data_IF_923421077186
#
_entry.id   IF_923421077186
#
_cell.length_a   1.000
_cell.length_b   1.000
_cell.length_c   1.000
_cell.angle_alpha   90.00
_cell.angle_beta   90.00
_cell.angle_gamma   90.00
#
_symmetry.space_group_name_H-M   'P 1'
#
loop_
_entity.id
_entity.type
_entity.pdbx_description
1 polymer ?
#
# COMPACT_ATOMS: atom_id res chain seq x y z
N UNK A 1 -43.05 -22.58 -45.17
CA UNK A 1 -42.72 -22.21 -43.47
C UNK A 1 -41.59 -22.21 -43.11
N UNK A 2 -40.80 -20.90 -43.31
CA UNK A 2 -39.66 -20.54 -42.25
C UNK A 2 -39.53 -20.51 -41.20
N UNK A 3 -39.05 -21.82 -40.58
CA UNK A 3 -38.71 -21.34 -39.06
C UNK A 3 -37.51 -21.11 -38.49
N UNK A 4 -37.82 -19.99 -37.89
CA UNK A 4 -36.59 -18.93 -37.22
C UNK A 4 -36.08 -19.49 -35.79
N UNK A 5 -34.87 -19.71 -36.31
CA UNK A 5 -34.27 -20.28 -35.05
C UNK A 5 -33.86 -19.04 -33.88
N UNK A 6 -34.10 -18.82 -32.54
CA UNK A 6 -33.78 -17.67 -31.75
C UNK A 6 -32.56 -18.17 -31.29
N UNK A 7 -31.37 -18.02 -31.75
CA UNK A 7 -30.02 -18.19 -30.60
C UNK A 7 -30.04 -17.42 -29.61
N UNK A 8 -30.39 -17.95 -28.25
CA UNK A 8 -30.36 -17.32 -27.15
C UNK A 8 -28.73 -16.73 -26.52
N UNK A 9 -27.93 -16.23 -26.61
CA UNK A 9 -26.50 -15.71 -26.21
C UNK A 9 -26.30 -15.51 -24.72
N UNK A 10 -26.48 -16.72 -24.10
CA UNK A 10 -26.07 -16.53 -22.59
C UNK A 10 -24.74 -15.63 -21.90
N UNK A 11 -24.53 -14.51 -21.92
CA UNK A 11 -23.09 -14.09 -21.91
C UNK A 11 -23.36 -14.34 -20.31
N UNK A 12 -22.09 -15.14 -20.09
CA UNK A 12 -21.51 -15.81 -19.03
C UNK A 12 -20.72 -14.10 -17.88
N UNK A 13 -21.64 -13.52 -17.32
CA UNK A 13 -20.68 -12.14 -16.80
C UNK A 13 -20.24 -13.13 -15.36
N UNK A 14 -18.65 -13.39 -15.49
CA UNK A 14 -17.92 -14.03 -14.10
C UNK A 14 -17.61 -12.72 -13.60
N UNK A 15 -18.58 -12.66 -12.43
CA UNK A 15 -18.60 -12.08 -11.49
C UNK A 15 -17.21 -12.35 -10.23
N UNK A 16 -16.16 -11.44 -10.39
CA UNK A 16 -14.91 -12.10 -9.75
C UNK A 16 -15.51 -11.48 -7.77
N UNK A 17 -16.28 -12.57 -6.95
CA UNK A 17 -16.54 -12.71 -5.95
C UNK A 17 -14.89 -12.30 -4.86
N UNK A 18 -15.10 -11.56 -4.44
CA UNK A 18 -14.00 -10.21 -3.56
C UNK A 18 -13.72 -11.48 -2.30
N UNK A 19 -11.95 -11.62 -2.91
CA UNK A 19 -11.33 -12.74 -2.11
C UNK A 19 -11.72 -12.85 -0.65
N UNK A 20 -11.91 -13.67 0.37
CA UNK A 20 -12.05 -13.50 1.67
C UNK A 20 -10.79 -13.74 1.79
N UNK A 21 -10.50 -12.97 3.04
CA UNK A 21 -9.37 -12.84 4.27
C UNK A 21 -8.96 -14.42 4.61
N UNK A 22 -7.91 -14.80 4.13
CA UNK A 22 -7.09 -15.96 4.84
C UNK A 22 -6.05 -15.90 5.53
N UNK A 23 -5.99 -16.94 7.05
CA UNK A 23 -5.18 -16.56 7.98
C UNK A 23 -3.85 -17.15 7.49
N UNK A 24 -3.71 -18.10 6.25
CA UNK A 24 -2.59 -18.67 5.67
C UNK A 24 -1.62 -17.75 4.94
N UNK A 25 -2.13 -16.62 5.04
CA UNK A 25 -1.77 -15.74 3.91
C UNK A 25 -0.55 -14.99 4.91
N UNK A 26 -1.05 -14.62 6.05
CA UNK A 26 0.53 -14.41 7.16
C UNK A 26 1.98 -15.12 7.58
N UNK A 27 1.33 -16.29 6.89
CA UNK A 27 2.67 -17.36 6.64
C UNK A 27 3.10 -17.14 5.44
N UNK A 28 3.20 -16.49 4.64
CA UNK A 28 4.08 -16.36 3.34
C UNK A 28 5.24 -15.47 3.40
N UNK A 29 6.58 -16.16 3.43
CA UNK A 29 7.55 -15.90 3.71
C UNK A 29 7.72 -14.87 2.50
N UNK A 30 9.00 -13.73 2.10
CA UNK A 30 9.33 -13.16 1.24
C UNK A 30 10.76 -13.50 0.71
N UNK A 31 11.22 -14.01 -0.50
CA UNK A 31 12.44 -14.32 -0.87
C UNK A 31 13.26 -13.13 -0.16
N UNK A 32 14.57 -13.72 0.05
CA UNK A 32 15.94 -12.35 0.12
C UNK A 32 15.89 -11.46 -0.24
N UNK A 33 15.16 -11.44 -2.17
CA UNK A 33 15.27 -10.07 -2.39
C UNK A 33 14.24 -10.61 -3.31
N UNK A 34 13.41 -9.58 -3.60
CA UNK A 34 12.26 -9.35 -4.87
C UNK A 34 12.05 -7.52 -5.14
N UNK A 35 11.30 -7.71 -6.84
CA UNK A 35 11.00 -6.27 -7.13
C UNK A 35 9.55 -6.61 -7.07
N UNK A 36 8.77 -5.35 -7.37
CA UNK A 36 7.61 -5.57 -7.48
C UNK A 36 7.23 -3.92 -8.53
N UNK A 37 6.03 -3.99 -8.73
CA UNK A 37 5.40 -2.96 -10.05
C UNK A 37 4.24 -2.29 -8.92
N UNK A 38 3.89 -1.14 -9.03
CA UNK A 38 3.05 -0.62 -8.40
C UNK A 38 2.61 0.63 -9.99
N UNK A 39 1.59 -0.08 -10.51
CA UNK A 39 0.70 0.82 -11.58
C UNK A 39 0.14 1.86 -10.73
N UNK A 40 -0.08 3.13 -11.13
CA UNK A 40 -0.60 4.36 -10.46
C UNK A 40 -1.32 5.03 -11.79
N UNK A 41 -2.24 5.74 -11.32
CA UNK A 41 -2.65 7.31 -12.05
C UNK A 41 -2.21 8.08 -12.01
N UNK A 42 -0.51 7.85 -11.94
CA UNK A 42 0.18 9.16 -12.70
C UNK A 42 1.25 8.16 -13.28
N UNK A 43 1.11 6.90 -13.37
CA UNK A 43 2.16 6.21 -13.90
C UNK A 43 3.37 5.04 -13.58
N UNK A 44 3.53 4.05 -13.85
CA UNK A 44 4.39 3.08 -12.94
C UNK A 44 5.35 3.62 -11.96
N UNK A 45 5.70 3.23 -11.18
CA UNK A 45 6.94 3.15 -10.40
C UNK A 45 7.33 1.17 -9.93
N UNK A 46 8.88 1.24 -9.72
CA UNK A 46 9.35 -0.13 -9.52
C UNK A 46 10.06 0.22 -7.90
N UNK A 47 9.70 -1.00 -7.21
CA UNK A 47 10.53 -0.98 -6.01
C UNK A 47 11.68 -2.13 -5.94
N UNK A 48 12.56 -2.81 -5.11
CA UNK A 48 13.26 -3.92 -4.44
C UNK A 48 12.99 -3.41 -2.91
N UNK A 49 12.61 -4.94 -2.30
CA UNK A 49 12.68 -5.23 -0.92
C UNK A 49 13.64 -5.97 -0.60
N UNK A 50 14.17 -6.07 0.58
CA UNK A 50 15.65 -6.57 1.17
C UNK A 50 15.00 -7.47 1.97
N UNK A 51 14.79 -8.94 2.52
CA UNK A 51 14.63 -8.73 4.01
C UNK A 51 15.40 -8.87 4.52
N UNK A 52 16.53 -8.54 4.65
CA UNK A 52 17.55 -8.37 5.35
C UNK A 52 17.51 -7.10 5.82
N UNK A 53 17.01 -6.52 5.27
CA UNK A 53 16.50 -4.95 5.96
C UNK A 53 15.38 -4.62 6.92
N UNK A 54 14.43 -5.45 7.21
CA UNK A 54 13.32 -6.07 7.78
C UNK A 54 12.49 -7.16 7.38
N UNK A 55 12.99 -7.96 8.15
CA UNK A 55 12.50 -9.45 8.14
C UNK A 55 10.86 -9.39 7.97
N UNK A 56 10.46 -8.95 9.34
CA UNK A 56 8.76 -9.33 9.10
C UNK A 56 7.93 -8.20 8.30
N UNK A 57 8.73 -7.11 8.33
CA UNK A 57 8.51 -5.92 7.62
C UNK A 57 8.19 -6.35 5.90
N UNK A 58 9.18 -6.71 5.28
CA UNK A 58 9.50 -7.36 4.08
C UNK A 58 8.77 -8.05 3.52
N UNK A 59 8.08 -9.30 4.47
CA UNK A 59 7.19 -10.40 4.67
C UNK A 59 6.34 -9.88 4.41
N UNK A 60 5.62 -9.19 5.32
CA UNK A 60 4.37 -8.42 5.34
C UNK A 60 3.84 -7.80 3.69
N UNK A 61 5.03 -7.17 3.35
CA UNK A 61 4.98 -6.28 2.39
C UNK A 61 4.48 -7.09 1.04
N UNK A 62 5.18 -8.23 1.15
CA UNK A 62 5.40 -9.49 -0.10
C UNK A 62 3.81 -9.66 -0.03
N UNK A 63 3.60 -10.68 1.35
CA UNK A 63 2.00 -10.52 1.63
C UNK A 63 0.75 -9.64 0.93
N UNK A 64 1.24 -8.54 1.02
CA UNK A 64 0.15 -7.73 0.76
C UNK A 64 0.12 -7.70 -0.77
N UNK A 65 1.33 -7.06 -1.44
CA UNK A 65 1.47 -7.76 -2.81
C UNK A 65 1.00 -8.45 -3.39
N UNK A 66 1.32 -9.97 -2.72
CA UNK A 66 1.10 -11.61 -3.29
C UNK A 66 -0.08 -11.87 -3.24
N UNK A 67 -1.34 -11.19 -2.54
CA UNK A 67 -2.61 -11.51 -2.17
C UNK A 67 -3.54 -10.08 -2.32
N UNK A 68 -2.96 -8.99 -3.54
CA UNK A 68 -3.99 -8.40 -3.88
C UNK A 68 -4.19 -7.12 -3.35
N UNK A 69 -3.65 -6.57 -1.74
CA UNK A 69 -4.07 -5.82 -0.81
C UNK A 69 -4.41 -4.39 -1.66
N UNK A 70 -2.92 -4.10 -2.35
CA UNK A 70 -3.35 -2.59 -2.93
C UNK A 70 -3.43 -2.26 -4.18
N UNK A 71 -4.18 -3.15 -4.99
CA UNK A 71 -5.27 -3.21 -5.50
C UNK A 71 -6.19 -2.13 -5.35
N UNK A 72 -6.76 -0.80 -6.36
CA UNK A 72 -7.35 0.46 -5.89
C UNK A 72 -7.37 1.20 -5.05
N UNK A 73 -6.19 1.42 -4.02
CA UNK A 73 -5.38 2.04 -2.62
C UNK A 73 -5.21 3.47 -3.33
N UNK A 74 -5.81 3.95 -2.93
CA UNK A 74 -5.78 5.89 -2.53
C UNK A 74 -4.49 6.15 -2.12
N UNK A 75 -3.77 7.06 -2.69
CA UNK A 75 -2.40 7.77 -2.18
C UNK A 75 -3.29 8.98 -1.35
N UNK A 76 -3.68 8.65 -0.07
CA UNK A 76 -4.42 9.68 0.76
C UNK A 76 -3.98 10.44 1.47
N UNK A 77 -2.29 10.47 1.42
CA UNK A 77 -1.93 11.48 2.23
C UNK A 77 -0.06 12.18 1.44
N UNK A 78 -0.04 12.74 1.17
CA UNK A 78 0.60 13.65 0.49
C UNK A 78 1.25 14.96 0.67
N UNK A 79 2.50 14.90 1.64
CA UNK A 79 2.84 15.90 2.71
C UNK A 79 4.20 16.19 1.31
N UNK A 80 4.62 17.37 0.42
CA UNK A 80 6.02 17.92 0.11
C UNK A 80 6.65 17.70 0.98
N UNK A 81 7.91 17.46 0.45
CA UNK A 81 9.46 17.36 1.28
C UNK A 81 9.39 16.65 2.30
N UNK A 82 8.22 15.56 1.98
CA UNK A 82 8.33 14.57 3.39
C UNK A 82 7.86 13.25 2.97
N UNK A 83 6.29 12.54 2.94
CA UNK A 83 5.99 11.50 2.64
C UNK A 83 4.83 11.60 2.05
N UNK A 84 4.83 10.85 1.13
CA UNK A 84 3.34 9.55 0.24
C UNK A 84 3.19 8.70 1.09
N UNK A 85 1.76 8.52 1.47
CA UNK A 85 1.43 7.50 2.43
C UNK A 85 -0.01 7.08 1.53
N UNK A 86 -0.33 5.72 1.66
CA UNK A 86 -1.32 5.02 1.30
C UNK A 86 -1.19 3.62 2.08
N UNK A 87 -2.40 2.70 1.76
CA UNK A 87 -2.70 1.55 2.57
C UNK A 87 -3.93 1.25 3.24
N UNK A 88 -5.17 1.99 3.23
CA UNK A 88 -6.53 2.20 3.59
C UNK A 88 -6.47 1.38 2.57
N UNK A 89 -7.37 0.00 2.36
CA UNK A 89 -8.15 -0.60 1.50
C UNK A 89 -9.42 -0.34 1.53
N UNK A 90 -10.07 -0.14 0.04
CA UNK A 90 -11.24 0.19 -0.18
C UNK A 90 -12.66 -0.50 0.72
N UNK A 91 -11.94 -1.76 0.64
CA UNK A 91 -13.07 -3.22 1.47
C UNK A 91 -12.78 -2.58 2.32
N UNK A 92 -13.78 -2.46 3.45
CA UNK A 92 -13.46 -2.07 5.09
C UNK A 92 -13.32 -3.36 6.08
N UNK A 93 -13.55 -4.93 5.20
CA UNK A 93 -13.40 -5.98 5.93
C UNK A 93 -11.80 -6.54 6.09
N UNK A 94 -11.52 -6.33 4.81
CA UNK A 94 -10.27 -6.43 4.30
C UNK A 94 -9.38 -5.91 4.67
N UNK A 95 -9.94 -4.40 4.56
CA UNK A 95 -8.41 -3.28 5.72
C UNK A 95 -8.49 -3.60 6.93
N UNK A 96 -9.70 -3.81 7.24
CA UNK A 96 -9.70 -4.01 9.07
C UNK A 96 -8.92 -5.42 9.49
N UNK A 97 -8.73 -7.04 8.63
CA UNK A 97 -8.36 -8.03 8.74
C UNK A 97 -6.66 -7.95 8.81
N UNK A 98 -6.51 -6.83 7.75
CA UNK A 98 -4.97 -6.88 7.76
C UNK A 98 -4.54 -5.81 8.52
N UNK A 99 -4.98 -4.72 9.16
CA UNK A 99 -4.73 -3.93 9.96
C UNK A 99 -4.90 -4.13 11.43
N UNK A 100 -5.73 -5.37 11.86
CA UNK A 100 -5.51 -6.26 13.20
C UNK A 100 -4.79 -6.83 13.22
N UNK A 101 -3.86 -7.76 12.21
CA UNK A 101 -2.69 -8.49 12.27
C UNK A 101 -1.49 -8.00 12.08
N UNK A 102 -1.12 -6.85 12.85
CA UNK A 102 0.12 -6.20 13.32
C UNK A 102 1.14 -7.06 13.33
N UNK A 103 2.58 -6.18 13.01
CA UNK A 103 4.05 -6.94 13.03
C UNK A 103 4.91 -6.47 14.49
N UNK A 104 5.44 -6.98 14.99
CA UNK A 104 6.38 -6.26 15.98
C UNK A 104 7.08 -5.83 15.09
N UNK A 105 8.10 -4.82 15.89
CA UNK A 105 8.89 -3.35 15.59
C UNK A 105 10.27 -4.32 15.58
N UNK A 106 10.83 -3.60 14.59
CA UNK A 106 12.38 -3.98 14.25
C UNK A 106 13.24 -3.11 14.31
N UNK A 107 14.49 -2.96 14.43
CA UNK A 107 15.88 -2.09 14.13
C UNK A 107 15.90 -1.69 12.68
N UNK A 108 16.01 -0.21 12.58
CA UNK A 108 16.51 0.49 11.83
C UNK A 108 18.00 -0.08 11.20
N UNK A 109 17.70 -0.52 9.81
CA UNK A 109 19.38 -0.66 9.46
C UNK A 109 19.27 -0.92 7.95
N UNK A 110 18.48 0.17 7.85
CA UNK A 110 18.90 1.38 6.25
C UNK A 110 18.16 2.41 6.80
N UNK A 111 18.57 3.75 6.22
CA UNK A 111 18.15 4.75 6.19
C UNK A 111 17.01 5.44 5.82
N UNK A 112 16.16 6.18 6.19
CA UNK A 112 14.85 6.81 5.35
C UNK A 112 15.71 7.62 4.86
N UNK A 113 16.07 7.37 3.35
CA UNK A 113 16.50 8.18 2.64
C UNK A 113 15.50 8.78 1.39
N UNK A 114 15.64 9.70 0.30
CA UNK A 114 14.44 9.67 -0.78
C UNK A 114 14.52 7.88 -1.32
N UNK A 115 13.05 8.22 -1.24
CA UNK A 115 12.34 7.16 -2.20
C UNK A 115 12.83 5.59 -1.58
N UNK A 116 13.09 5.79 -0.13
CA UNK A 116 12.80 4.34 0.58
C UNK A 116 11.51 4.88 1.08
N UNK A 117 10.86 3.32 1.83
CA UNK A 117 9.60 2.93 1.80
C UNK A 117 9.49 2.15 3.25
N UNK A 118 8.65 2.72 3.77
CA UNK A 118 8.84 2.03 6.01
C UNK A 118 7.27 1.98 5.98
N UNK A 119 6.61 1.25 6.42
CA UNK A 119 5.55 0.65 7.64
C UNK A 119 4.63 2.50 8.31
N UNK A 120 4.06 2.85 7.85
CA UNK A 120 3.34 3.83 9.29
C UNK A 120 3.41 3.11 10.07
N UNK A 121 3.46 3.98 11.51
CA UNK A 121 2.55 2.93 12.73
C UNK A 121 2.25 4.20 13.67
N UNK A 122 1.80 4.19 14.31
CA UNK A 122 1.44 4.81 15.92
C UNK A 122 2.46 4.63 17.16
N UNK A 123 2.46 3.37 17.88
CA UNK A 123 2.73 3.23 19.04
C UNK A 123 3.92 1.65 18.47
N UNK A 124 4.52 1.51 19.75
CA UNK A 124 5.47 0.27 19.44
C UNK A 124 3.75 -0.99 19.04
N UNK A 125 4.97 -1.90 17.93
CA UNK A 125 3.94 -3.36 17.34
C UNK A 125 2.56 -2.68 17.04
N UNK A 126 2.16 -2.28 16.17
CA UNK A 126 1.77 -1.10 15.15
C UNK A 126 1.82 -1.39 13.89
N UNK A 127 2.90 -1.90 13.18
CA UNK A 127 2.85 -1.52 12.00
C UNK A 127 2.18 -2.96 11.51
N UNK A 128 1.24 -2.65 10.33
CA UNK A 128 0.67 -3.25 9.83
C UNK A 128 0.43 -3.19 8.07
N UNK A 129 -0.28 -2.37 7.59
CA UNK A 129 -0.91 -2.68 6.04
C UNK A 129 -0.58 -1.22 5.56
N UNK A 130 -0.31 0.30 5.95
CA UNK A 130 -0.47 0.91 5.77
C UNK A 130 1.50 1.30 5.15
N UNK A 131 1.87 2.00 4.07
CA UNK A 131 3.04 2.21 3.77
C UNK A 131 3.34 3.84 3.55
N UNK A 132 4.58 4.39 3.74
CA UNK A 132 4.79 5.86 2.82
C UNK A 132 6.09 5.61 2.37
N UNK A 133 6.49 6.67 1.18
CA UNK A 133 7.47 6.69 0.50
C UNK A 133 7.94 7.83 1.11
N UNK A 134 9.16 7.45 1.08
CA UNK A 134 10.08 9.24 1.79
C UNK A 134 10.35 10.33 0.65
N UNK A 135 9.85 11.31 0.41
CA UNK A 135 10.10 12.16 -0.68
C UNK A 135 11.20 13.17 -0.32
N UNK A 136 12.15 12.91 0.49
CA UNK A 136 13.06 13.44 0.67
C UNK A 136 14.03 11.97 1.63
N UNK A 137 15.11 13.09 1.85
CA UNK A 137 16.08 12.37 3.54
C UNK A 137 15.53 12.48 4.18
N UNK A 138 14.79 11.83 4.92
CA UNK A 138 14.11 11.80 6.31
C UNK A 138 15.06 10.75 7.31
N UNK A 139 16.19 11.32 7.79
CA UNK A 139 16.67 10.27 8.60
C UNK A 139 16.73 10.92 10.09
N UNK A 140 15.66 11.64 10.31
CA UNK A 140 14.96 12.10 11.48
C UNK A 140 14.00 10.88 11.96
N UNK A 141 13.88 9.54 11.06
CA UNK A 141 13.00 8.86 10.95
C UNK A 141 13.64 7.57 11.37
N UNK A 142 14.81 7.57 11.25
CA UNK A 142 15.69 6.35 11.87
C UNK A 142 15.89 6.52 13.10
N UNK A 143 15.58 7.80 14.25
CA UNK A 143 16.11 7.67 15.46
C UNK A 143 15.04 8.12 15.98
N UNK A 144 13.99 8.68 15.20
CA UNK A 144 12.17 9.22 15.97
C UNK A 144 11.67 8.18 17.34
N UNK A 145 12.05 9.04 18.53
CA UNK A 145 11.30 8.28 19.41
C UNK A 145 9.79 8.27 19.97
N UNK A 146 9.20 6.92 20.05
CA UNK A 146 8.21 7.11 19.99
C UNK A 146 7.36 6.06 21.08
N UNK A 147 6.19 6.32 21.67
CA UNK A 147 6.08 5.22 23.25
C UNK A 147 6.65 3.60 22.34
N UNK A 148 7.53 3.59 23.96
CA UNK A 148 8.30 1.91 23.56
C UNK A 148 9.05 1.84 22.05
N UNK A 149 8.94 2.32 21.43
CA UNK A 149 9.96 2.16 19.81
C UNK A 149 10.56 3.29 19.17
N UNK A 150 11.20 3.12 18.53
CA UNK A 150 12.13 3.40 18.07
C UNK A 150 12.66 3.63 16.67
N UNK A 151 12.46 4.63 15.77
CA UNK A 151 12.82 4.87 14.17
C UNK A 151 11.58 3.78 13.48
N UNK A 152 11.87 3.76 12.05
CA UNK A 152 10.64 3.42 11.33
C UNK A 152 11.66 2.58 10.00
N UNK A 153 11.41 1.05 10.26
CA UNK A 153 12.59 0.36 9.49
C UNK A 153 12.33 0.45 8.19
N UNK A 154 13.55 0.46 7.27
CA UNK A 154 13.15 0.16 5.49
C UNK A 154 12.79 -1.07 4.73
N UNK A 155 11.95 -1.02 4.44
CA UNK A 155 11.63 -2.57 3.90
C UNK A 155 11.80 -2.13 2.44
N UNK A 156 11.79 -1.66 2.36
CA UNK A 156 11.88 -1.35 -0.07
C UNK A 156 12.49 0.17 -0.15
N UNK A 157 13.07 0.23 -1.52
CA UNK A 157 13.42 0.94 -2.12
C UNK A 157 13.09 1.29 -3.38
N UNK A 158 12.50 2.49 -3.98
CA UNK A 158 11.91 2.84 -5.02
C UNK A 158 13.05 2.50 -6.34
N UNK A 159 13.65 2.34 -7.23
CA UNK A 159 14.66 1.84 -8.24
C UNK A 159 14.42 2.50 -9.86
N UNK A 160 12.67 2.67 -10.35
CA UNK A 160 12.35 3.18 -11.28
C UNK A 160 10.98 4.29 -10.76
N UNK A 161 10.56 4.92 -11.53
CA UNK A 161 9.67 5.77 -12.31
C UNK A 161 9.57 6.95 -10.39
N UNK A 162 10.52 7.25 -10.15
CA UNK A 162 10.86 8.24 -9.14
C UNK A 162 9.82 9.49 -9.38
N UNK A 163 9.42 10.04 -11.54
CA UNK A 163 9.26 10.95 -11.50
C UNK A 163 7.69 10.62 -11.64
N UNK A 164 7.11 9.63 -11.28
CA UNK A 164 5.25 9.68 -11.51
C UNK A 164 5.18 9.60 -9.85
N UNK A 165 5.95 9.12 -9.09
CA UNK A 165 5.79 9.45 -7.50
C UNK A 165 5.88 11.01 -6.95
N UNK A 166 6.16 12.16 -7.62
CA UNK A 166 6.81 13.39 -7.48
C UNK A 166 5.58 13.84 -8.02
N UNK A 167 4.50 13.35 -8.87
CA UNK A 167 3.33 14.01 -9.73
C UNK A 167 1.68 13.91 -8.58
N UNK A 168 1.99 12.86 -7.56
CA UNK A 168 1.09 12.62 -6.90
C UNK A 168 0.43 14.03 -6.22
N UNK A 169 -1.09 14.22 -6.24
CA UNK A 169 -1.52 14.91 -5.94
C UNK A 169 -1.54 15.57 -4.46
N UNK A 170 -0.89 17.09 -4.37
CA UNK A 170 -0.07 17.01 -2.74
C UNK A 170 -1.23 18.29 -2.18
N UNK A 171 -2.16 18.73 -2.92
CA UNK A 171 -3.15 19.58 -2.60
C UNK A 171 -3.89 19.77 -1.37
N UNK A 172 -4.45 18.38 -0.93
CA UNK A 172 -4.92 17.86 0.14
C UNK A 172 -3.87 17.29 1.48
N UNK A 173 -2.29 17.74 1.09
CA UNK A 173 -1.36 17.21 2.51
C UNK A 173 -1.58 16.61 3.69
N UNK A 174 -1.46 16.64 4.74
CA UNK A 174 -1.73 16.41 5.58
C UNK A 174 -3.55 16.02 6.27
N UNK A 175 -4.35 16.76 5.47
CA UNK A 175 -5.92 16.58 6.04
C UNK A 175 -6.19 15.51 5.74
N UNK A 176 -6.07 14.67 4.81
CA UNK A 176 -6.42 13.25 4.81
C UNK A 176 -6.12 11.88 5.77
N UNK A 177 -4.87 12.97 6.48
CA UNK A 177 -4.39 12.16 7.47
C UNK A 177 -5.34 11.82 8.56
N UNK A 178 -5.85 12.69 8.95
CA UNK A 178 -6.54 13.01 9.76
C UNK A 178 -8.20 12.68 9.32
N UNK A 179 -8.67 11.65 8.46
CA UNK A 179 -9.56 11.16 7.86
C UNK A 179 -9.48 9.32 7.78
N UNK A 180 -8.58 8.63 8.14
CA UNK A 180 -8.07 7.80 7.93
C UNK A 180 -9.61 6.49 8.21
N UNK A 181 -10.09 7.24 9.38
CA UNK A 181 -11.26 6.54 10.14
C UNK A 181 -12.86 6.59 9.04
N UNK A 182 -12.81 7.43 7.99
CA UNK A 182 -13.67 7.71 7.32
C UNK A 182 -13.34 6.99 6.15
N UNK A 183 -12.10 7.39 5.37
CA UNK A 183 -11.41 6.33 4.35
C UNK A 183 -11.70 4.83 4.76
N UNK A 184 -11.73 4.29 6.04
CA UNK A 184 -11.17 3.00 6.46
C UNK A 184 -13.19 2.37 6.05
N UNK A 185 -13.53 3.23 6.50
CA UNK A 185 -15.35 3.30 6.58
C UNK A 185 -15.82 3.21 5.33
N UNK A 186 -15.55 3.95 4.64
CA UNK A 186 -16.55 4.30 3.59
C UNK A 186 -15.86 4.24 2.12
N UNK A 187 -14.38 4.14 2.67
CA UNK A 187 -13.51 3.79 1.20
C UNK A 187 -13.70 4.44 0.24
N UNK A 188 -13.39 4.23 -1.29
CA UNK A 188 -12.88 4.75 -2.58
C UNK A 188 -14.09 5.87 -3.00
N UNK A 189 -15.32 5.29 -2.61
CA UNK A 189 -16.01 6.28 -2.40
C UNK A 189 -16.25 7.41 -2.18
N UNK A 190 -16.42 7.61 -1.27
CA UNK A 190 -15.84 8.88 0.10
C UNK A 190 -14.79 9.74 -0.67
N UNK A 191 -13.76 8.96 -1.06
CA UNK A 191 -12.25 9.56 -1.72
C UNK A 191 -13.19 10.47 -2.94
N UNK A 192 -13.47 9.79 -3.86
CA UNK A 192 -14.34 10.20 -4.86
C UNK A 192 -14.93 11.46 -4.73
N UNK A 193 -16.08 11.30 -3.98
CA UNK A 193 -17.17 12.46 -3.98
C UNK A 193 -16.04 13.48 -3.56
N UNK A 194 -15.63 13.14 -2.04
CA UNK A 194 -15.19 14.24 -1.50
C UNK A 194 -13.71 14.90 -1.77
N UNK A 195 -13.05 14.23 -2.41
CA UNK A 195 -11.31 14.53 -2.63
C UNK A 195 -10.93 14.18 -4.23
N UNK A 196 -11.77 14.31 -5.24
CA UNK A 196 -11.53 13.80 -6.67
C UNK A 196 -9.92 14.14 -7.32
N UNK A 197 -9.39 14.57 -6.82
CA UNK A 197 -8.03 14.61 -6.99
C UNK A 197 -6.83 13.79 -6.40
N UNK A 198 -7.50 12.51 -5.62
CA UNK A 198 -6.30 12.01 -5.06
C UNK A 198 -5.94 11.12 -5.32
N UNK A 199 -4.68 10.35 -5.95
CA UNK A 199 -4.03 9.67 -6.60
C UNK A 199 -4.51 8.15 -5.89
N UNK A 200 -4.19 7.21 -6.72
CA UNK A 200 -4.78 5.32 -6.75
C UNK A 200 -3.36 4.66 -7.44
N UNK A 201 -3.10 3.79 -6.34
CA UNK A 201 -2.60 2.48 -7.16
C UNK A 201 -3.86 1.69 -7.94
N UNK A 202 -3.70 1.71 -8.87
CA UNK A 202 -4.40 0.36 -9.68
C UNK A 202 -4.48 -1.02 -9.22
N UNK A 203 -2.67 -1.34 -8.99
CA UNK A 203 -2.66 -2.79 -9.13
C UNK A 203 -0.94 -2.80 -8.62
N UNK A 204 -0.80 -3.68 -7.51
CA UNK A 204 0.55 -4.26 -7.37
C UNK A 204 1.19 -5.39 -7.44
N UNK A 205 2.23 -5.72 -8.16
CA UNK A 205 2.67 -7.01 -8.37
C UNK A 205 3.72 -7.22 -8.47
N UNK A 206 5.10 -8.52 -8.58
CA UNK A 206 5.92 -9.17 -8.74
C UNK A 206 6.15 -8.91 -10.16
N UNK A 207 7.76 -8.60 -10.09
CA UNK A 207 8.59 -8.12 -11.74
C UNK A 207 9.56 -8.98 -11.64
N UNK A 208 10.56 -9.78 -12.66
CA UNK A 208 11.69 -10.35 -12.21
C UNK A 208 13.05 -9.18 -12.23
#
# INVERSE_FOLDING_TARGET
MKKILFIVSIVLIASCAPKKFNQKWLRAEAPNTFKARFETTQGNFDIVARRAWSPKGVDRLYQLIKYGYYDDVAIFRVVPNFVAQFGIHNDSIINKRWRDNKIDDEPVLAKNEAMSISFARGDANTRSNQLYINLKDNYRLDTYKGPGVTGFPVIAKVIAGKENILKFYDGYGAELGRKQDSIAKFGNTYLREKYPKVDYIKKAYFIK
#
